data_IF_243933564107
#
_entry.id   IF_243933564107
#
_cell.length_a   1.000
_cell.length_b   1.000
_cell.length_c   1.000
_cell.angle_alpha   90.00
_cell.angle_beta   90.00
_cell.angle_gamma   90.00
#
_symmetry.space_group_name_H-M   'P 1'
#
loop_
_entity.id
_entity.type
_entity.pdbx_description
1 polymer ?
#
# COMPACT_ATOMS: atom_id res chain seq x y z
N UNK A 1 7.93 -5.67 -3.34
CA UNK A 1 7.36 -6.42 -1.96
C UNK A 1 6.92 -7.79 -2.36
N UNK A 2 7.10 -8.63 -1.41
CA UNK A 2 7.21 -10.10 -1.51
C UNK A 2 8.22 -10.36 -2.80
N UNK A 3 8.32 -9.73 -3.35
CA UNK A 3 9.28 -10.11 -4.97
C UNK A 3 10.83 -9.21 -4.49
N UNK A 4 11.01 -8.96 -3.24
CA UNK A 4 12.13 -8.57 -2.79
C UNK A 4 12.27 -6.47 -3.42
N UNK A 5 11.63 -6.07 -4.30
CA UNK A 5 11.44 -5.28 -5.00
C UNK A 5 10.51 -3.85 -3.89
N UNK A 6 11.91 -2.51 -3.89
CA UNK A 6 11.43 -1.84 -3.12
C UNK A 6 10.06 -0.72 -3.91
N UNK A 7 9.16 -1.10 -3.58
CA UNK A 7 8.03 -0.31 -4.07
C UNK A 7 8.00 1.36 -4.67
N UNK A 8 8.56 1.96 -3.71
CA UNK A 8 9.22 3.29 -3.74
C UNK A 8 10.32 3.68 -5.60
N UNK A 9 10.82 2.62 -5.32
CA UNK A 9 12.11 2.94 -6.44
C UNK A 9 11.14 2.46 -7.63
N UNK A 10 9.90 1.45 -7.52
CA UNK A 10 9.86 0.78 -8.60
C UNK A 10 8.22 2.03 -9.14
N UNK A 11 7.90 2.82 -8.12
CA UNK A 11 7.20 4.29 -9.03
C UNK A 11 8.14 5.31 -9.69
N UNK A 12 9.48 5.71 -8.67
CA UNK A 12 10.17 6.63 -10.01
C UNK A 12 10.95 6.02 -10.71
N UNK A 13 10.90 4.70 -11.09
CA UNK A 13 11.47 4.32 -12.54
C UNK A 13 10.27 4.05 -13.28
N UNK A 14 9.33 3.78 -12.66
CA UNK A 14 7.89 4.09 -14.21
C UNK A 14 7.75 5.28 -14.44
N UNK A 15 7.60 6.77 -13.34
CA UNK A 15 7.14 7.62 -13.56
C UNK A 15 5.69 7.61 -14.18
N UNK A 16 5.26 8.57 -14.56
CA UNK A 16 3.80 8.26 -15.58
C UNK A 16 3.41 7.23 -16.26
N UNK A 17 4.04 6.03 -16.18
CA UNK A 17 3.78 4.76 -16.90
C UNK A 17 2.62 4.02 -16.05
N UNK A 18 2.75 4.46 -14.68
CA UNK A 18 1.57 4.14 -13.41
C UNK A 18 0.49 4.42 -14.06
N UNK A 19 -0.32 3.15 -13.81
CA UNK A 19 -1.65 4.01 -14.34
C UNK A 19 -2.63 3.86 -13.08
N UNK A 20 -2.40 3.17 -12.53
CA UNK A 20 -3.04 2.67 -11.12
C UNK A 20 -2.46 1.42 -10.06
N UNK A 21 -2.64 1.71 -8.51
CA UNK A 21 -2.01 1.22 -7.77
C UNK A 21 -2.94 0.32 -7.02
N UNK A 22 -2.44 -0.75 -6.55
CA UNK A 22 -3.16 -1.68 -5.89
C UNK A 22 -1.81 -1.63 -4.35
N UNK A 23 -2.75 -1.00 -3.08
CA UNK A 23 -2.25 -0.64 -2.27
C UNK A 23 -2.18 -1.77 -1.11
N UNK A 24 -1.55 -2.53 -0.24
CA UNK A 24 -1.86 -3.47 0.34
C UNK A 24 -0.53 -3.51 1.18
N UNK A 25 -0.41 -3.54 2.16
CA UNK A 25 0.50 -3.56 3.78
C UNK A 25 0.89 -5.60 3.77
N UNK A 26 1.62 -6.05 3.91
CA UNK A 26 2.21 -7.99 4.12
C UNK A 26 2.63 -7.76 5.63
N UNK A 27 2.37 -8.51 6.31
CA UNK A 27 3.22 -9.12 7.67
C UNK A 27 4.79 -9.62 7.18
N UNK A 28 5.72 -9.71 6.15
CA UNK A 28 6.69 -10.57 5.87
C UNK A 28 7.42 -10.25 4.47
N UNK A 29 8.37 -10.08 4.12
CA UNK A 29 8.88 -10.47 2.80
C UNK A 29 8.99 -12.00 2.34
N UNK A 30 7.94 -12.58 2.23
CA UNK A 30 8.14 -14.24 2.08
C UNK A 30 6.53 -14.12 1.19
N UNK A 31 6.68 -15.28 0.31
CA UNK A 31 5.33 -15.71 -0.26
C UNK A 31 3.96 -16.09 0.38
N UNK A 32 4.35 -16.66 2.03
CA UNK A 32 3.37 -17.04 2.86
C UNK A 32 2.77 -16.03 3.73
N UNK A 33 3.51 -14.72 3.22
CA UNK A 33 2.92 -13.44 4.08
C UNK A 33 1.82 -12.94 4.12
N UNK A 34 0.56 -12.30 5.46
CA UNK A 34 -0.43 -12.32 5.15
C UNK A 34 -0.89 -10.90 4.89
N UNK A 35 -1.80 -10.42 4.01
CA UNK A 35 -2.39 -8.76 3.92
C UNK A 35 -2.75 -8.62 5.45
N UNK A 36 -2.55 -7.25 6.19
CA UNK A 36 -2.39 -6.89 7.29
C UNK A 36 -2.74 -5.16 7.25
N UNK A 37 -3.38 -4.58 8.08
CA UNK A 37 -3.91 -3.14 8.12
C UNK A 37 -2.55 -2.52 7.44
N UNK A 38 -2.77 -1.88 6.66
CA UNK A 38 -1.98 -0.64 6.18
C UNK A 38 -1.15 0.06 7.34
N UNK A 39 0.00 0.23 6.59
CA UNK A 39 1.16 0.43 8.10
C UNK A 39 1.45 0.11 9.23
N UNK A 40 0.58 -1.28 9.00
CA UNK A 40 1.25 -2.16 9.86
C UNK A 40 2.27 -3.24 9.59
N UNK A 41 2.49 -3.16 8.19
CA UNK A 41 3.43 -4.31 7.67
C UNK A 41 5.12 -3.74 7.09
N UNK A 42 5.20 -4.08 6.26
CA UNK A 42 6.73 -3.92 5.81
C UNK A 42 7.22 -2.76 5.06
N UNK A 43 5.39 -2.54 4.50
CA UNK A 43 5.43 -1.47 3.33
C UNK A 43 5.84 0.03 3.93
N UNK A 44 6.38 0.22 3.51
CA UNK A 44 7.13 2.16 3.48
C UNK A 44 6.29 2.65 2.76
N UNK A 45 4.97 3.20 3.99
CA UNK A 45 4.20 3.69 3.50
C UNK A 45 4.30 5.23 3.04
N UNK A 46 5.43 5.94 4.04
CA UNK A 46 5.95 7.04 3.48
C UNK A 46 6.57 7.41 2.28
N UNK A 47 7.56 6.84 2.34
CA UNK A 47 8.57 6.66 1.11
C UNK A 47 7.78 6.42 -0.13
N UNK A 48 6.58 5.09 -0.08
CA UNK A 48 5.83 5.13 -1.12
C UNK A 48 4.87 6.62 -1.18
N UNK A 49 4.45 7.33 -0.66
CA UNK A 49 3.40 8.28 -1.37
C UNK A 49 4.99 9.54 -1.16
N UNK A 50 5.90 9.26 -0.84
CA UNK A 50 6.88 10.43 -1.21
C UNK A 50 7.40 10.65 -2.72
N UNK A 51 7.48 8.96 -3.01
CA UNK A 51 7.72 9.07 -4.54
C UNK A 51 6.79 9.39 -5.57
N UNK A 52 5.27 8.87 -5.02
CA UNK A 52 3.80 9.43 -5.80
C UNK A 52 4.16 11.05 -6.07
N UNK A 53 4.71 11.88 -4.94
CA UNK A 53 4.17 13.56 -4.97
C UNK A 53 5.73 13.52 -6.00
N UNK A 54 6.73 13.11 -5.70
CA UNK A 54 7.83 13.65 -7.23
C UNK A 54 8.03 13.19 -8.37
N UNK A 55 7.21 11.83 -8.50
CA UNK A 55 7.23 11.67 -9.66
C UNK A 55 5.43 12.27 -10.45
N UNK A 56 5.18 13.32 -10.09
CA UNK A 56 3.92 14.18 -10.31
C UNK A 56 3.11 13.26 -11.01
N UNK A 57 2.46 12.19 -9.86
CA UNK A 57 1.30 11.47 -10.36
C UNK A 57 0.02 12.37 -10.88
N UNK A 58 -1.02 12.17 -11.98
CA UNK A 58 -1.67 12.57 -11.71
C UNK A 58 -2.81 12.23 -10.42
N UNK A 59 -3.31 13.91 -9.96
CA UNK A 59 -4.29 13.62 -8.68
C UNK A 59 -5.79 12.72 -8.89
N UNK A 60 -6.15 12.36 -9.96
CA UNK A 60 -6.55 11.63 -9.68
C UNK A 60 -6.52 9.84 -10.15
N UNK A 61 -5.44 9.88 -10.34
CA UNK A 61 -4.42 8.31 -10.15
C UNK A 61 -5.76 7.35 -9.41
N UNK A 62 -5.70 6.03 -9.49
CA UNK A 62 -6.22 5.31 -9.07
C UNK A 62 -5.70 4.47 -8.14
N UNK A 63 -5.39 4.95 -6.60
CA UNK A 63 -5.07 4.39 -5.50
C UNK A 63 -6.20 3.25 -5.17
N UNK A 64 -5.92 2.31 -5.21
CA UNK A 64 -6.76 1.09 -4.72
C UNK A 64 -6.69 0.46 -3.68
N UNK A 65 -7.49 0.84 -2.17
CA UNK A 65 -6.73 -0.55 -1.81
C UNK A 65 -7.25 -1.70 -1.76
N UNK A 66 -6.16 -2.75 -1.45
CA UNK A 66 -5.90 -4.48 -1.81
C UNK A 66 -6.27 -4.73 0.01
N UNK A 67 -7.83 -4.87 0.40
CA UNK A 67 -7.51 -5.80 1.83
C UNK A 67 -8.24 -6.92 2.01
N UNK A 68 -7.01 -8.13 1.69
CA UNK A 68 -7.64 -9.68 1.75
C UNK A 68 -7.80 -10.15 3.11
N UNK A 69 -7.47 -9.36 4.27
CA UNK A 69 -7.23 -9.93 5.60
C UNK A 69 -8.89 -10.52 6.25
N UNK A 70 -9.39 -11.26 6.91
CA UNK A 70 -10.43 -11.70 7.49
C UNK A 70 -11.74 -11.38 6.47
N UNK A 71 -11.87 -12.33 5.33
CA UNK A 71 -12.59 -12.27 4.39
C UNK A 71 -13.93 -12.59 4.63
N UNK A 72 -14.69 -13.11 5.98
CA UNK A 72 -15.14 -13.17 6.48
C UNK A 72 -16.16 -12.28 7.29
N UNK A 73 -15.17 -10.81 7.42
CA UNK A 73 -15.47 -10.18 7.96
C UNK A 73 -14.85 -8.54 7.29
N UNK A 74 -14.74 -8.42 6.53
CA UNK A 74 -13.77 -7.43 6.05
C UNK A 74 -13.93 -6.25 6.26
N UNK A 75 -15.22 -5.56 6.04
CA UNK A 75 -15.35 -4.48 6.31
C UNK A 75 -15.17 -3.66 7.34
N UNK A 76 -15.47 -4.67 8.78
CA UNK A 76 -15.24 -4.21 9.92
C UNK A 76 -13.73 -3.82 10.39
N UNK A 77 -12.99 -5.59 10.25
CA UNK A 77 -11.46 -5.26 10.51
C UNK A 77 -11.16 -4.13 9.30
N UNK A 78 -11.33 -3.98 8.91
CA UNK A 78 -10.91 -2.77 7.88
C UNK A 78 -10.58 -1.79 8.16
N UNK A 79 -11.90 -1.40 8.78
CA UNK A 79 -12.39 0.25 9.32
C UNK A 79 -11.36 0.67 10.44
N UNK A 80 -11.02 -0.93 11.44
CA UNK A 80 -10.70 -0.42 12.68
C UNK A 80 -8.67 0.03 11.99
N UNK A 81 -8.37 -0.95 11.38
CA UNK A 81 -6.84 0.16 10.54
C UNK A 81 -7.14 1.44 10.08
N UNK A 82 -8.10 1.90 9.20
CA UNK A 82 -8.12 3.14 9.46
C UNK A 82 -8.13 4.26 9.96
N UNK A 83 -9.13 3.92 11.53
CA UNK A 83 -9.10 4.68 12.62
C UNK A 83 -8.38 5.45 13.36
N UNK A 84 -7.20 4.19 13.48
CA UNK A 84 -5.88 4.76 13.88
C UNK A 84 -5.56 5.57 13.05
N UNK A 85 -5.06 5.25 11.59
CA UNK A 85 -4.36 6.26 10.87
C UNK A 85 -4.85 7.80 10.76
N UNK A 86 -5.88 7.87 11.18
CA UNK A 86 -6.64 9.52 11.51
C UNK A 86 -6.37 10.34 13.12
N UNK A 87 -5.95 9.80 13.45
CA UNK A 87 -4.65 10.51 14.97
C UNK A 87 -3.76 11.17 15.25
N UNK A 88 -3.04 11.30 13.70
CA UNK A 88 -1.92 12.04 13.79
C UNK A 88 -2.14 13.09 12.12
#
# INVERSE_FOLDING_TARGET
>A
MRSYEDPAAAIRYLGQKVFGIHLKDVSSRSNDSEVIGLGEGILDTEELFAALRETQMPEDIACSLEYLGQPSEPVPSFCVHLHWQKTY
#
